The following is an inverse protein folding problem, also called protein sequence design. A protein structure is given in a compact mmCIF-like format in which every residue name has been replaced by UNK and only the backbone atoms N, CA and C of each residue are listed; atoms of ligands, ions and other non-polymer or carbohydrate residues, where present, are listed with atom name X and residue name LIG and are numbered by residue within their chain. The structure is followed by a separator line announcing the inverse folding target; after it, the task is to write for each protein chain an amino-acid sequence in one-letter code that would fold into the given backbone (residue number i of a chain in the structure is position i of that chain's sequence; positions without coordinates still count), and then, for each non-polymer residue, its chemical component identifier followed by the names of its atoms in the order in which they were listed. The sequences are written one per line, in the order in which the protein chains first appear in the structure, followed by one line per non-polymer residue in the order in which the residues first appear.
data_IF_990446386321
#
_entry.id   IF_990446386321
#
_cell.length_a   1.000
_cell.length_b   1.000
_cell.length_c   1.000
_cell.angle_alpha   90.00
_cell.angle_beta   90.00
_cell.angle_gamma   90.00
#
_symmetry.space_group_name_H-M   'P 1'
#
loop_
_entity.id
_entity.type
_entity.pdbx_description
1 polymer ?
#
# COMPACT_ATOMS: atom_id res chain seq x y z
N UNK A 1 0.51 17.34 -3.57
CA UNK A 1 -0.57 16.32 -3.04
C UNK A 1 -0.76 15.91 -1.72
N UNK A 2 -1.54 15.88 -0.67
CA UNK A 2 -1.36 15.32 0.62
C UNK A 2 -1.53 13.64 0.82
N UNK A 3 -1.66 13.56 2.59
CA UNK A 3 -1.36 12.30 2.31
C UNK A 3 -2.31 11.36 2.25
N UNK A 4 -3.27 12.19 2.16
CA UNK A 4 -4.56 11.28 2.09
C UNK A 4 -4.69 10.69 0.60
N UNK A 5 -4.37 11.60 -0.46
CA UNK A 5 -4.71 11.41 -1.64
C UNK A 5 -3.37 10.07 -2.30
N UNK A 6 -2.20 10.30 -1.16
CA UNK A 6 -1.28 9.20 -1.81
C UNK A 6 -1.30 7.91 -1.01
N UNK A 7 -1.94 8.05 -0.33
CA UNK A 7 -2.30 6.43 0.49
C UNK A 7 -4.00 6.18 -0.33
N UNK A 8 -4.57 7.35 -0.81
CA UNK A 8 -5.47 6.50 -1.88
C UNK A 8 -5.28 6.27 -3.16
N UNK A 9 -4.14 6.66 -3.38
CA UNK A 9 -3.19 6.08 -5.35
C UNK A 9 -2.33 4.98 -4.67
N UNK A 10 -1.57 5.33 -3.89
CA UNK A 10 -1.32 4.14 -3.12
C UNK A 10 -1.58 2.09 -3.31
N UNK A 11 -2.84 2.66 -2.83
CA UNK A 11 -4.18 1.38 -2.67
C UNK A 11 -4.05 0.76 -4.62
N UNK A 12 -4.11 1.88 -5.18
CA UNK A 12 -4.50 1.36 -6.39
C UNK A 12 -3.43 1.08 -6.99
N UNK A 13 -2.39 1.41 -7.04
CA UNK A 13 -0.76 0.95 -6.89
C UNK A 13 -0.74 -0.71 -6.83
N UNK A 14 -0.70 -0.93 -5.57
CA UNK A 14 -0.63 -1.73 -5.43
C UNK A 14 -1.87 -3.19 -5.55
N UNK A 15 -2.86 -2.61 -6.13
CA UNK A 15 -4.10 -3.62 -6.90
C UNK A 15 -3.19 -3.37 -8.26
N UNK A 16 -2.83 -2.54 -8.75
CA UNK A 16 -2.61 -2.85 -10.38
C UNK A 16 -0.94 -4.18 -10.11
N UNK A 17 -0.17 -3.43 -9.55
CA UNK A 17 1.32 -4.14 -9.80
C UNK A 17 1.07 -5.24 -8.46
N UNK A 18 0.15 -5.77 -7.62
CA UNK A 18 0.21 -6.66 -7.10
C UNK A 18 -0.39 -8.20 -7.21
N UNK A 19 -0.36 -9.19 -6.34
CA UNK A 19 -1.42 -10.26 -6.50
C UNK A 19 -2.30 -10.13 -5.63
N UNK A 20 -3.39 -10.51 -6.09
CA UNK A 20 -4.83 -10.76 -5.40
C UNK A 20 -4.90 -12.06 -4.44
N UNK A 21 -5.23 -12.09 -3.44
CA UNK A 21 -5.17 -13.19 -2.40
C UNK A 21 -6.71 -13.51 -2.11
N UNK A 22 -7.27 -14.73 -1.77
CA UNK A 22 -8.81 -15.56 -1.78
C UNK A 22 -9.22 -14.86 -0.72
N UNK A 23 -8.34 -13.86 0.35
CA UNK A 23 -9.14 -13.24 1.52
C UNK A 23 -9.44 -11.44 1.08
N UNK A 24 -8.99 -10.88 -0.19
CA UNK A 24 -9.26 -9.94 -0.85
C UNK A 24 -8.14 -9.06 -0.72
N UNK A 25 -7.11 -9.41 -0.02
CA UNK A 25 -5.70 -8.67 0.21
C UNK A 25 -4.94 -8.63 -1.33
N UNK A 26 -4.05 -7.94 -1.00
CA UNK A 26 -2.66 -7.85 -2.46
C UNK A 26 -1.54 -7.63 -2.49
N UNK A 27 -0.89 -8.42 -2.38
CA UNK A 27 0.66 -8.34 -2.01
C UNK A 27 1.40 -8.44 -3.05
N UNK A 28 2.50 -7.56 -2.62
CA UNK A 28 3.59 -6.88 -3.71
C UNK A 28 4.78 -6.48 -2.71
N UNK A 29 5.95 -6.59 -3.60
CA UNK A 29 7.31 -6.58 -3.30
C UNK A 29 7.90 -5.13 -2.84
N UNK A 30 8.23 -4.72 -2.06
CA UNK A 30 8.76 -2.89 -1.79
C UNK A 30 9.54 -2.79 -3.10
N UNK A 31 10.65 -3.50 -3.35
CA UNK A 31 11.13 -3.27 -4.93
C UNK A 31 10.18 -2.94 -5.80
N UNK A 32 8.92 -3.42 -6.21
CA UNK A 32 8.19 -3.36 -7.23
C UNK A 32 7.91 -2.20 -7.40
N UNK A 33 7.11 -1.93 -6.01
CA UNK A 33 6.77 -0.45 -5.85
C UNK A 33 7.88 0.85 -5.86
N UNK A 34 9.10 0.21 -5.78
CA UNK A 34 9.81 1.48 -6.00
C UNK A 34 10.63 1.94 -7.05
N UNK A 35 10.68 0.58 -7.56
CA UNK A 35 10.91 0.55 -8.98
C UNK A 35 10.23 0.92 -10.32
N UNK A 36 8.83 1.31 -9.84
CA UNK A 36 7.91 1.58 -11.06
C UNK A 36 8.00 3.08 -11.47
N UNK A 37 7.98 2.58 -12.43
CA UNK A 37 8.05 4.43 -13.03
C UNK A 37 6.54 5.15 -12.38
N UNK A 38 5.71 4.82 -12.73
CA UNK A 38 4.11 5.42 -12.36
C UNK A 38 4.64 5.76 -11.20
N UNK A 39 4.96 4.67 -9.89
CA UNK A 39 4.94 5.01 -8.51
C UNK A 39 6.12 6.31 -8.25
N UNK A 40 7.08 5.81 -9.27
CA UNK A 40 8.19 7.05 -9.32
C UNK A 40 7.67 8.15 -9.51
N UNK A 41 7.03 8.71 -10.24
CA UNK A 41 6.18 9.98 -10.57
C UNK A 41 5.09 10.46 -9.77
N UNK A 42 4.22 9.67 -9.25
CA UNK A 42 2.80 9.80 -8.53
C UNK A 42 3.61 10.02 -7.13
N UNK A 43 4.14 9.32 -6.54
CA UNK A 43 4.62 9.31 -4.91
C UNK A 43 6.08 10.86 -4.52
N UNK A 44 5.90 11.73 -3.87
CA UNK A 44 7.13 12.37 -3.54
C UNK A 44 8.15 12.06 -2.53
N UNK A 45 7.84 10.92 -1.55
CA UNK A 45 8.03 9.80 -1.04
C UNK A 45 7.54 8.79 -0.31
N UNK A 46 7.04 7.60 -0.90
CA UNK A 46 6.95 6.24 -0.65
C UNK A 46 7.34 5.67 0.39
N UNK A 47 8.51 5.89 0.64
CA UNK A 47 8.05 5.26 2.13
C UNK A 47 7.20 5.53 3.34
N UNK A 48 7.24 7.15 3.42
CA UNK A 48 6.42 8.22 4.07
C UNK A 48 4.87 7.74 4.03
N UNK A 49 4.73 7.43 2.62
CA UNK A 49 2.95 6.95 1.83
C UNK A 49 2.98 5.71 2.63
N UNK A 50 3.51 4.54 2.76
CA UNK A 50 3.56 3.48 3.07
C UNK A 50 3.24 3.38 4.74
N UNK A 51 4.28 4.37 5.40
CA UNK A 51 4.44 4.45 6.50
C UNK A 51 3.02 5.24 7.07
N UNK A 52 2.53 5.72 6.43
CA UNK A 52 1.22 6.49 6.67
C UNK A 52 0.09 5.43 6.84
N UNK A 53 0.33 4.77 5.79
CA UNK A 53 -0.78 3.68 5.09
C UNK A 53 -0.76 2.40 6.72
N UNK A 54 0.84 2.23 6.44
CA UNK A 54 0.47 1.40 8.02
C UNK A 54 -0.24 1.91 8.91
N UNK A 55 -0.05 3.19 9.10
CA UNK A 55 -0.58 3.54 10.40
C UNK A 55 -1.56 3.63 10.26
N UNK A 56 -2.40 3.72 9.60
CA UNK A 56 -3.92 3.66 9.47
C UNK A 56 -4.67 2.60 8.82
N UNK A 57 -3.44 1.33 9.14
CA UNK A 57 -3.84 0.00 8.90
C UNK A 57 -4.50 -0.82 7.96
N UNK A 58 -4.35 0.53 6.72
CA UNK A 58 -4.49 0.32 5.53
C UNK A 58 -3.69 -0.82 4.67
N UNK A 59 -2.02 -0.86 5.13
CA UNK A 59 -1.07 -1.30 4.56
C UNK A 59 -0.65 -2.37 5.99
N UNK A 60 -0.02 -3.77 5.87
CA UNK A 60 0.88 -4.25 6.43
C UNK A 60 1.85 -4.62 6.31
N UNK A 61 3.41 -4.36 6.45
CA UNK A 61 4.50 -5.28 6.49
C UNK A 61 5.63 -4.94 7.81
N UNK A 62 6.56 -5.87 7.35
CA UNK A 62 7.31 -6.24 8.63
C UNK A 62 8.13 -5.27 8.36
N UNK A 63 8.16 -4.77 9.87
CA UNK A 63 9.63 -3.38 10.13
C UNK A 63 8.97 -2.39 9.78
N UNK A 64 10.18 -0.85 10.50
CA UNK A 64 9.56 -0.20 11.04
C UNK A 64 9.58 0.97 9.25
N UNK A 65 11.43 0.64 8.95
CA UNK A 65 12.16 0.86 8.09
C UNK A 65 12.02 0.02 6.45
N UNK A 66 11.94 0.99 5.56
CA UNK A 66 11.93 0.32 4.13
C UNK A 66 13.11 0.94 3.29
N UNK A 67 14.18 0.57 2.89
CA UNK A 67 15.37 1.37 2.41
C UNK A 67 15.21 0.61 0.71
N UNK A 68 15.87 1.04 -0.12
CA UNK A 68 15.70 0.67 -1.31
C UNK A 68 16.89 -0.84 -1.41
N UNK A 69 17.37 -1.47 -2.11
CA UNK A 69 18.39 -2.44 -1.87
C UNK A 69 18.43 -3.11 -1.10
N UNK A 70 17.79 -2.91 0.28
CA UNK A 70 18.12 -3.38 1.58
C UNK A 70 16.70 -4.46 1.61
N UNK A 71 15.43 -3.95 1.76
CA UNK A 71 14.28 -4.16 1.93
C UNK A 71 13.26 -3.89 0.31
N UNK A 72 13.95 -4.55 -0.52
CA UNK A 72 13.54 -4.81 -1.41
C UNK A 72 12.31 -6.17 -1.38
N UNK A 73 12.80 -7.25 -0.88
CA UNK A 73 11.67 -8.70 -0.70
C UNK A 73 11.31 -8.15 -0.17
N UNK A 74 10.91 -6.79 0.62
CA UNK A 74 9.86 -7.21 1.93
C UNK A 74 8.33 -6.67 1.28
N UNK A 75 7.59 -7.77 1.70
CA UNK A 75 6.27 -7.63 0.94
C UNK A 75 5.17 -6.65 2.09
N UNK A 76 4.73 -6.23 0.75
CA UNK A 76 3.73 -5.09 1.62
C UNK A 76 2.39 -5.87 1.12
N UNK A 77 1.50 -5.56 1.89
CA UNK A 77 0.16 -6.51 2.33
C UNK A 77 -0.57 -5.18 2.13
N UNK A 78 -1.36 -5.17 1.09
CA UNK A 78 -2.96 -4.01 1.18
C UNK A 78 -3.93 -4.58 1.84
N UNK A 79 -4.35 -4.36 3.01
CA UNK A 79 -5.80 -5.03 3.69
C UNK A 79 -6.80 -5.12 2.85
N UNK A 80 -8.16 -6.51 2.58
CA UNK A 80 -8.89 -6.07 2.26
C UNK A 80 -9.55 -4.74 2.82
N UNK A 81 -10.51 -4.33 1.96
CA UNK A 81 -11.54 -2.88 2.26
C UNK A 81 -12.59 -3.89 3.28
N UNK A 82 -12.90 -3.40 4.35
CA UNK A 82 -12.94 -4.09 5.65
C UNK A 82 -14.70 -3.49 5.55
N UNK A 83 -14.72 -4.85 6.05
CA UNK A 83 -16.64 -4.36 5.80
C UNK A 83 -16.90 -3.22 7.31
N UNK A 84 -15.93 -3.38 7.47
CA UNK A 84 -16.58 -1.59 8.28
C UNK A 84 -16.24 -0.80 7.67
N UNK A 85 -15.64 -0.36 6.69
CA UNK A 85 -16.19 0.15 5.65
C UNK A 85 -17.02 0.60 4.62
N UNK A 86 -17.11 -0.87 4.68
CA UNK A 86 -18.19 -1.19 4.09
C UNK A 86 -19.19 -1.28 5.03
N UNK A 87 -19.27 -1.88 5.86
CA UNK A 87 -20.62 -1.74 6.32
C UNK A 87 -21.09 -0.50 7.18
N UNK A 88 -20.32 0.17 7.60
CA UNK A 88 -20.69 1.12 8.19
C UNK A 88 -21.19 2.18 6.72
N UNK A 89 -21.49 1.27 5.65
CA UNK A 89 -21.90 1.84 5.32
C UNK A 89 -23.25 0.97 5.09
N UNK A 90 -23.38 0.71 5.81
CA UNK A 90 -23.68 0.18 5.07
C UNK A 90 -24.25 0.13 5.02
N UNK A 91 -24.01 0.59 5.35
CA UNK A 91 -24.55 0.90 5.35
C UNK A 91 -24.48 1.02 5.41
N UNK A 92 -24.11 1.36 4.93
CA UNK A 92 -24.77 1.20 4.56
C UNK A 92 -24.67 0.56 4.09
#
# INVERSE_FOLDING_TARGET
MNVDEEVGRLKEEIQRLGQSQPDGSFKVEFGILFNDDRCANIFEALVGTLRAAKKRKIVKFDGELLLQGVHDNVEITLLPSTPAEAVSVTAS
#
